data_IF_602618817396
#
_entry.id   IF_602618817396
#
_cell.length_a   1.000
_cell.length_b   1.000
_cell.length_c   1.000
_cell.angle_alpha   90.00
_cell.angle_beta   90.00
_cell.angle_gamma   90.00
#
_symmetry.space_group_name_H-M   'P 1'
#
loop_
_entity.id
_entity.type
_entity.pdbx_description
1 polymer ?
#
# COMPACT_ATOMS: atom_id res chain seq x y z
N UNK A 1 12.97 5.34 0.23
CA UNK A 1 13.82 4.50 -0.56
C UNK A 1 13.85 3.15 -0.05
N UNK A 2 13.58 2.02 -0.88
CA UNK A 2 13.50 0.29 -0.51
C UNK A 2 15.18 0.09 -0.28
N UNK A 3 15.66 0.00 0.76
CA UNK A 3 17.04 -0.15 0.80
C UNK A 3 17.39 -1.50 0.13
N UNK A 4 18.06 -1.88 -0.81
CA UNK A 4 18.67 -3.20 -1.51
C UNK A 4 18.94 -4.28 -0.95
N UNK A 5 17.93 -5.12 -0.85
CA UNK A 5 18.47 -6.75 0.14
C UNK A 5 19.57 -7.36 -0.73
N UNK A 6 20.65 -7.04 -1.00
CA UNK A 6 21.73 -7.55 -1.77
C UNK A 6 21.81 -7.83 -3.25
N UNK A 7 20.49 -7.99 -3.76
CA UNK A 7 20.82 -8.03 -5.43
C UNK A 7 20.33 -6.26 -5.93
N UNK A 8 21.00 -6.17 -7.04
CA UNK A 8 21.70 -5.36 -7.88
C UNK A 8 20.23 -4.77 -8.39
N UNK A 9 18.85 -4.93 -7.70
CA UNK A 9 17.47 -4.77 -7.85
C UNK A 9 16.96 -4.42 -6.96
N UNK A 10 15.55 -3.66 -6.63
CA UNK A 10 15.11 -3.00 -5.78
C UNK A 10 14.16 -4.31 -4.94
N UNK A 11 13.98 -4.46 -3.79
CA UNK A 11 13.11 -5.28 -3.47
C UNK A 11 11.65 -6.32 -3.85
N UNK A 12 11.10 -4.60 -4.24
CA UNK A 12 10.19 -5.42 -5.50
C UNK A 12 10.34 -6.54 -6.27
N UNK A 13 10.82 -6.82 -6.80
CA UNK A 13 11.16 -7.31 -7.64
C UNK A 13 12.18 -8.83 -7.35
N UNK A 14 12.46 -8.55 -6.50
CA UNK A 14 12.40 -9.84 -5.66
C UNK A 14 12.00 -11.11 -6.46
N UNK A 15 12.73 -12.22 -6.26
CA UNK A 15 11.12 -13.54 -6.75
C UNK A 15 11.06 -13.91 -5.53
N UNK A 16 9.59 -14.22 -6.03
CA UNK A 16 9.13 -14.72 -4.70
C UNK A 16 7.99 -16.01 -5.50
N UNK A 17 8.69 -17.69 -5.55
CA UNK A 17 8.42 -18.85 -6.06
C UNK A 17 8.81 -18.01 -7.62
N UNK A 18 9.80 -17.95 -8.35
CA UNK A 18 9.84 -17.55 -9.37
C UNK A 18 9.02 -15.99 -10.27
N UNK A 19 8.41 -15.60 -9.61
CA UNK A 19 7.35 -14.33 -9.68
C UNK A 19 8.07 -13.36 -9.31
N UNK A 20 8.68 -11.76 -9.42
CA UNK A 20 8.62 -10.99 -8.55
C UNK A 20 7.08 -10.68 -7.53
N UNK A 21 7.63 -9.81 -6.82
CA UNK A 21 7.23 -9.66 -5.43
C UNK A 21 6.06 -8.67 -6.02
N UNK A 22 6.52 -7.79 -6.38
CA UNK A 22 5.01 -6.80 -7.40
C UNK A 22 4.10 -7.49 -8.08
N UNK A 23 4.76 -8.69 -9.26
CA UNK A 23 4.04 -9.24 -9.89
C UNK A 23 2.91 -9.84 -9.28
N UNK A 24 3.17 -10.35 -8.34
CA UNK A 24 2.45 -10.89 -7.00
C UNK A 24 1.30 -10.44 -6.54
N UNK A 25 1.25 -9.15 -6.28
CA UNK A 25 0.87 -8.17 -5.63
C UNK A 25 -0.66 -7.28 -7.00
N UNK A 26 0.46 -7.08 -8.13
CA UNK A 26 -0.25 -6.15 -8.93
C UNK A 26 -1.66 -7.45 -9.66
N UNK A 27 -1.07 -9.02 -9.78
CA UNK A 27 -2.29 -9.92 -10.06
C UNK A 27 -3.33 -9.87 -9.12
N UNK A 28 -3.61 -9.89 -7.81
CA UNK A 28 -4.67 -9.78 -7.24
C UNK A 28 -5.39 -8.25 -7.43
N UNK A 29 -4.96 -7.48 -8.17
CA UNK A 29 -5.91 -6.44 -8.33
C UNK A 29 -5.98 -6.41 -9.69
N UNK A 30 -5.38 -7.23 -10.73
CA UNK A 30 -6.11 -7.19 -12.03
C UNK A 30 -7.05 -8.07 -11.70
N UNK A 31 -7.13 -9.52 -11.41
CA UNK A 31 -8.05 -10.23 -11.19
C UNK A 31 -9.27 -9.65 -10.56
N UNK A 32 -9.10 -8.48 -9.15
CA UNK A 32 -10.16 -8.35 -8.52
C UNK A 32 -11.29 -7.77 -9.19
N UNK A 33 -12.53 -7.92 -9.57
CA UNK A 33 -13.74 -6.86 -10.35
C UNK A 33 -14.18 -5.67 -9.64
N UNK A 34 -14.03 -5.18 -8.91
CA UNK A 34 -13.93 -3.87 -8.17
C UNK A 34 -12.81 -2.76 -8.48
N UNK A 35 -11.78 -3.56 -9.32
CA UNK A 35 -10.68 -2.79 -9.78
C UNK A 35 -10.73 -2.65 -11.23
N UNK A 36 -10.71 -1.06 -12.04
CA UNK A 36 -11.03 -0.71 -12.95
C UNK A 36 -9.31 -0.56 -14.14
N UNK A 37 -8.70 -0.05 -13.19
CA UNK A 37 -7.58 0.55 -13.44
C UNK A 37 -6.61 0.20 -11.97
N UNK A 38 -4.96 0.23 -12.64
CA UNK A 38 -3.98 0.44 -12.15
C UNK A 38 -2.81 1.41 -12.17
N UNK A 39 -2.51 1.45 -11.67
CA UNK A 39 -1.60 3.10 -11.61
C UNK A 39 0.10 2.26 -10.82
N UNK A 40 1.09 2.34 -11.75
CA UNK A 40 2.46 1.49 -10.54
C UNK A 40 3.21 3.01 -10.50
N UNK A 41 3.82 2.92 -9.74
CA UNK A 41 4.08 3.71 -9.06
C UNK A 41 6.31 3.40 -9.05
N UNK A 42 6.90 3.74 -9.24
CA UNK A 42 7.85 3.05 -9.65
C UNK A 42 9.46 4.20 -9.58
N UNK A 43 10.90 4.12 -9.11
CA UNK A 43 11.85 4.58 -9.15
C UNK A 43 11.39 5.24 -10.67
N UNK A 44 12.40 6.04 -11.55
CA UNK A 44 12.09 6.76 -12.74
C UNK A 44 12.98 5.82 -13.60
N UNK A 45 14.30 5.54 -13.34
CA UNK A 45 15.28 4.15 -13.93
C UNK A 45 14.90 2.79 -14.18
N UNK A 46 13.73 2.54 -13.19
CA UNK A 46 13.34 1.17 -12.76
C UNK A 46 12.04 1.01 -14.32
N UNK A 47 11.71 2.25 -14.46
CA UNK A 47 9.98 2.31 -15.29
C UNK A 47 10.50 1.36 -16.16
N UNK A 48 11.86 1.15 -17.19
CA UNK A 48 11.34 0.02 -18.55
C UNK A 48 11.71 -0.96 -18.49
N UNK A 49 12.23 -1.36 -17.11
CA UNK A 49 12.46 -2.67 -16.25
C UNK A 49 10.80 -3.52 -15.60
N UNK A 50 10.20 -2.44 -14.77
CA UNK A 50 8.70 -2.37 -14.50
C UNK A 50 7.85 -3.14 -15.35
N UNK A 51 7.74 -1.89 -16.70
CA UNK A 51 7.32 -2.16 -18.26
C UNK A 51 7.54 -3.99 -18.51
N UNK A 52 8.42 -4.12 -18.93
CA UNK A 52 8.60 -5.35 -19.19
C UNK A 52 8.75 -6.09 -18.58
N UNK A 53 9.20 -6.55 -17.36
CA UNK A 53 9.57 -7.29 -16.75
C UNK A 53 8.29 -8.09 -15.61
N UNK A 54 7.63 -7.01 -15.43
CA UNK A 54 6.27 -7.22 -14.84
C UNK A 54 4.74 -6.85 -15.53
N UNK A 55 4.83 -5.54 -16.28
CA UNK A 55 3.66 -5.50 -16.66
C UNK A 55 3.40 -6.43 -18.00
N UNK A 56 4.47 -6.21 -19.05
CA UNK A 56 4.28 -7.10 -19.93
C UNK A 56 4.27 -8.55 -20.21
N UNK A 57 5.43 -8.71 -19.21
CA UNK A 57 5.26 -10.09 -19.10
C UNK A 57 4.30 -10.88 -18.52
N UNK A 58 3.81 -10.40 -17.80
CA UNK A 58 2.70 -10.81 -17.03
C UNK A 58 1.16 -10.45 -17.28
N UNK A 59 0.76 -10.02 -18.76
CA UNK A 59 -0.27 -9.70 -19.54
C UNK A 59 -1.11 -8.76 -18.55
N UNK A 60 -0.60 -7.54 -17.56
CA UNK A 60 -1.72 -7.14 -16.94
C UNK A 60 -2.21 -5.71 -17.39
N UNK A 61 -3.67 -6.31 -17.91
CA UNK A 61 -3.62 -5.21 -19.15
C UNK A 61 -4.69 -4.13 -18.00
N UNK A 62 -5.06 -4.01 -17.05
CA UNK A 62 -5.55 -2.45 -15.80
C UNK A 62 -4.48 -2.00 -15.54
N UNK A 63 -2.96 -2.25 -15.79
CA UNK A 63 -2.33 -1.30 -15.76
C UNK A 63 -1.78 -0.09 -16.85
N UNK A 64 -2.55 0.94 -16.59
CA UNK A 64 -2.72 2.37 -17.42
C UNK A 64 -1.69 2.87 -17.83
N UNK A 65 -0.43 3.06 -16.39
CA UNK A 65 0.15 4.09 -16.26
C UNK A 65 2.14 3.09 -15.72
N UNK A 66 2.90 3.97 -15.84
CA UNK A 66 3.72 3.12 -14.84
C UNK A 66 4.80 4.94 -14.67
N UNK A 67 4.10 5.44 -13.67
CA UNK A 67 4.88 6.27 -13.38
C UNK A 67 6.21 6.28 -12.07
N UNK A 68 6.76 8.13 -12.44
CA UNK A 68 7.73 7.84 -11.77
C UNK A 68 7.22 8.10 -10.25
N UNK A 69 8.14 7.82 -9.29
CA UNK A 69 7.91 8.14 -7.93
C UNK A 69 8.87 9.36 -7.66
N UNK A 70 8.55 9.80 -6.33
CA UNK A 70 9.23 10.80 -5.73
C UNK A 70 10.24 10.60 -4.34
N UNK A 71 10.38 11.24 -3.70
CA UNK A 71 12.08 11.29 -3.10
C UNK A 71 11.58 10.24 -2.14
N UNK A 72 9.97 10.55 -1.11
CA UNK A 72 9.38 9.64 -0.18
C UNK A 72 8.36 8.73 -0.52
N UNK A 73 8.07 8.14 0.15
CA UNK A 73 6.36 7.16 -0.16
C UNK A 73 5.42 8.34 -0.76
N UNK A 74 5.30 9.83 0.18
CA UNK A 74 4.17 10.23 -0.23
C UNK A 74 4.09 10.81 -1.12
N UNK A 75 5.46 11.60 -1.44
CA UNK A 75 5.75 11.95 -2.49
C UNK A 75 5.24 11.53 -3.96
N UNK A 76 5.57 9.71 -3.95
CA UNK A 76 5.06 9.01 -4.93
C UNK A 76 4.04 8.56 -5.53
N UNK A 77 3.12 8.43 -3.94
CA UNK A 77 1.64 8.61 -4.02
C UNK A 77 1.04 9.76 -4.30
N UNK A 78 1.43 10.79 -4.15
CA UNK A 78 0.69 12.14 -4.71
C UNK A 78 1.18 12.03 -6.30
N UNK A 79 2.55 11.82 -6.95
CA UNK A 79 2.57 11.53 -8.86
C UNK A 79 1.61 10.56 -8.79
N UNK A 80 1.70 9.82 -8.60
CA UNK A 80 0.60 8.37 -8.93
C UNK A 80 -0.91 8.78 -8.66
N UNK A 81 -1.63 9.86 -8.16
CA UNK A 81 -2.81 10.40 -7.96
C UNK A 81 -2.83 11.58 -9.16
N UNK A 82 -2.15 12.12 -9.11
CA UNK A 82 -1.75 13.24 -10.34
C UNK A 82 -1.81 12.64 -11.58
N UNK A 83 -1.06 11.64 -11.59
CA UNK A 83 -1.33 10.78 -12.56
C UNK A 83 -2.30 10.18 -13.14
N UNK A 84 -3.82 10.31 -12.52
CA UNK A 84 -5.00 9.39 -12.65
C UNK A 84 -5.88 10.48 -13.46
N UNK A 85 -5.69 10.24 -14.85
CA UNK A 85 -6.91 11.32 -15.81
C UNK A 85 -8.27 10.51 -16.24
N UNK A 86 -9.26 11.05 -15.93
CA UNK A 86 -10.84 11.01 -16.23
C UNK A 86 -11.62 10.38 -15.26
N UNK A 87 -10.77 10.30 -13.69
CA UNK A 87 -11.42 10.70 -12.45
C UNK A 87 -12.55 11.46 -12.05
N UNK A 88 -13.22 10.92 -11.60
CA UNK A 88 -14.14 12.18 -10.49
C UNK A 88 -13.91 11.90 -9.01
N UNK A 89 -13.95 13.32 -8.41
CA UNK A 89 -13.65 13.70 -7.28
C UNK A 89 -14.46 12.12 -5.96
N UNK A 90 -15.44 11.82 -6.75
CA UNK A 90 -16.23 10.98 -5.45
C UNK A 90 -15.91 9.58 -6.39
N UNK A 91 -14.89 9.03 -6.93
CA UNK A 91 -14.39 8.11 -7.20
C UNK A 91 -13.54 7.50 -6.80
N UNK A 92 -13.28 6.25 -6.49
CA UNK A 92 -12.63 5.70 -5.05
C UNK A 92 -10.99 5.10 -5.82
N UNK A 93 -9.84 5.70 -5.36
CA UNK A 93 -8.71 5.34 -5.20
C UNK A 93 -8.22 4.33 -3.83
N UNK A 94 -7.50 3.35 -4.26
CA UNK A 94 -6.90 2.46 -3.45
C UNK A 94 -5.43 2.60 -3.39
N UNK A 95 -5.08 2.97 -2.42
CA UNK A 95 -3.16 3.01 -2.68
C UNK A 95 -2.77 1.61 -1.43
N UNK A 96 -1.76 0.79 -2.38
CA UNK A 96 -0.83 -0.07 -1.82
C UNK A 96 0.24 0.11 -2.06
N UNK A 97 0.42 -0.60 -0.82
CA UNK A 97 2.23 -1.19 -0.60
C UNK A 97 2.52 -2.57 -2.00
N UNK A 98 3.26 -2.19 -3.21
CA UNK A 98 3.74 -3.39 -4.14
C UNK A 98 4.42 -4.09 -3.94
N UNK A 99 4.95 -4.27 -2.35
CA UNK A 99 5.56 -5.51 -1.49
C UNK A 99 4.49 -5.92 -0.29
N UNK A 100 3.42 -5.85 -1.09
CA UNK A 100 2.35 -6.83 0.21
C UNK A 100 1.83 -7.33 -0.83
N UNK A 101 2.31 -8.79 -1.13
CA UNK A 101 1.56 -9.81 -2.37
C UNK A 101 0.31 -10.78 -1.18
N UNK A 102 0.20 -10.57 -0.62
CA UNK A 102 -0.78 -11.39 0.19
C UNK A 102 -2.04 -10.92 0.25
N UNK A 103 -2.18 -9.30 0.08
CA UNK A 103 -3.85 -8.59 0.21
C UNK A 103 -4.72 -9.39 -0.83
N UNK A 104 -6.01 -9.84 -0.17
CA UNK A 104 -7.32 -10.90 -1.41
C UNK A 104 -8.23 -9.54 -1.84
N UNK A 105 -8.82 -10.65 -2.58
CA UNK A 105 -10.18 -9.77 -3.01
C UNK A 105 -11.16 -9.33 -1.72
N UNK A 106 -11.40 -9.80 -1.18
CA UNK A 106 -12.29 -9.80 -0.11
C UNK A 106 -11.91 -8.40 0.80
N UNK A 107 -10.55 -8.22 0.95
CA UNK A 107 -9.81 -6.84 1.20
C UNK A 107 -10.19 -5.78 0.31
N UNK A 108 -9.72 -6.16 -1.03
CA UNK A 108 -10.30 -5.42 -1.57
C UNK A 108 -11.59 -4.83 -1.49
N UNK A 109 -12.75 -5.36 -1.59
CA UNK A 109 -14.00 -5.54 -1.57
C UNK A 109 -14.09 -4.76 -0.76
N UNK A 110 -13.80 -5.07 0.56
CA UNK A 110 -14.27 -4.64 1.92
C UNK A 110 -14.03 -2.95 2.00
N UNK A 111 -12.97 -3.02 1.57
CA UNK A 111 -11.77 -1.76 1.69
C UNK A 111 -12.93 -0.29 0.90
N UNK A 112 -13.10 -1.24 -0.51
CA UNK A 112 -13.99 0.16 -1.54
C UNK A 112 -15.51 0.12 -0.59
N UNK A 113 -16.39 -0.56 -0.14
CA UNK A 113 -17.44 -0.84 0.24
C UNK A 113 -17.42 -0.03 1.35
N UNK A 114 -16.28 0.24 2.34
CA UNK A 114 -16.06 1.04 3.54
C UNK A 114 -15.56 2.18 3.31
N UNK A 115 -14.82 2.64 2.54
CA UNK A 115 -14.74 4.31 1.47
C UNK A 115 -15.73 5.05 0.92
N UNK A 116 -16.70 3.76 0.06
CA UNK A 116 -18.01 4.39 -0.27
C UNK A 116 -18.53 4.91 0.50
N UNK A 117 -18.95 4.27 1.78
CA UNK A 117 -19.93 4.46 3.14
C UNK A 117 -19.15 5.63 3.03
N UNK A 118 -18.07 6.19 3.65
CA UNK A 118 -17.44 6.65 4.53
C UNK A 118 -16.23 8.08 3.87
N UNK A 119 -16.05 7.60 2.97
CA UNK A 119 -14.40 8.89 2.16
C UNK A 119 -13.75 8.29 2.43
N UNK A 120 -13.00 7.46 3.72
CA UNK A 120 -12.16 7.19 4.12
C UNK A 120 -11.87 5.66 4.75
N UNK A 121 -11.07 4.56 4.21
CA UNK A 121 -10.92 3.26 5.10
C UNK A 121 -9.57 2.69 4.95
N UNK A 122 -9.29 1.92 5.78
CA UNK A 122 -7.75 1.50 5.62
C UNK A 122 -8.12 0.34 6.38
N UNK A 123 -7.12 -0.96 5.51
CA UNK A 123 -7.41 -2.18 5.96
C UNK A 123 -5.63 -1.98 7.52
N UNK A 124 -6.40 -2.83 8.34
CA UNK A 124 -6.02 -2.75 9.11
C UNK A 124 -5.54 -4.18 10.67
N UNK A 125 -5.08 -4.77 11.50
CA UNK A 125 -5.04 -5.88 12.56
C UNK A 125 -5.16 -5.35 14.20
N UNK A 126 -5.59 -6.04 14.50
CA UNK A 126 -5.27 -5.60 16.00
C UNK A 126 -3.38 -5.83 16.80
N UNK A 127 -3.05 -4.84 17.66
CA UNK A 127 -2.05 -5.66 17.87
C UNK A 127 -1.99 -7.07 18.93
N UNK A 128 -1.36 -7.98 18.45
CA UNK A 128 -1.04 -9.14 19.72
C UNK A 128 -0.47 -8.89 21.17
N UNK A 129 0.68 -8.21 20.89
CA UNK A 129 2.11 -7.91 21.28
C UNK A 129 1.55 -7.27 22.27
N UNK A 130 2.09 -6.69 23.46
CA UNK A 130 1.86 -5.83 24.91
C UNK A 130 2.82 -4.58 24.15
N UNK A 131 2.38 -3.58 23.54
CA UNK A 131 2.71 -2.38 23.27
C UNK A 131 3.23 -1.34 24.30
N UNK A 132 4.74 -1.07 24.60
CA UNK A 132 5.42 -0.50 24.87
C UNK A 132 6.03 1.16 24.61
N UNK A 133 5.67 2.24 25.16
CA UNK A 133 6.26 3.66 25.11
C UNK A 133 7.22 3.87 25.63
N UNK A 134 8.61 4.10 24.73
CA UNK A 134 9.76 3.98 25.46
C UNK A 134 10.40 5.27 25.31
N UNK A 135 10.90 6.22 26.01
CA UNK A 135 11.57 7.46 26.16
C UNK A 135 12.69 7.09 26.81
N UNK A 136 14.01 7.75 26.23
CA UNK A 136 15.08 7.64 27.26
C UNK A 136 15.73 6.35 27.26
N UNK A 137 15.36 5.26 26.65
CA UNK A 137 15.54 3.60 27.35
C UNK A 137 14.74 3.29 28.57
N UNK A 138 13.51 3.97 28.83
CA UNK A 138 12.69 3.83 29.99
C UNK A 138 11.31 3.51 29.66
N UNK A 139 10.47 2.72 29.91
CA UNK A 139 9.39 2.21 29.95
C UNK A 139 8.52 3.74 30.11
N UNK A 140 8.02 4.83 29.31
CA UNK A 140 7.02 5.72 30.04
C UNK A 140 5.28 5.33 30.34
N UNK A 141 5.14 4.59 29.42
CA UNK A 141 3.61 3.97 29.00
C UNK A 141 3.38 2.84 28.91
N UNK A 142 1.98 1.81 28.72
CA UNK A 142 1.60 0.99 27.97
C UNK A 142 0.50 1.18 27.68
N UNK A 143 0.20 1.38 26.63
CA UNK A 143 -1.23 1.76 26.18
C UNK A 143 -2.25 0.51 25.97
N UNK A 144 -3.54 1.00 26.22
CA UNK A 144 -4.02 -0.36 26.18
C UNK A 144 -4.35 -0.87 24.80
N UNK A 145 -3.84 -2.42 24.66
CA UNK A 145 -4.01 -2.85 23.51
C UNK A 145 -5.13 -2.92 22.54
N UNK A 146 -6.08 -3.02 22.94
CA UNK A 146 -7.45 -2.94 22.46
C UNK A 146 -7.70 -2.13 21.48
N UNK A 147 -7.13 -0.85 21.68
CA UNK A 147 -7.35 0.33 21.05
C UNK A 147 -5.84 0.50 19.72
N UNK A 148 -5.06 -0.63 19.79
CA UNK A 148 -4.02 -0.69 19.14
C UNK A 148 -3.88 -1.51 17.73
N UNK A 149 -3.83 -1.11 16.64
CA UNK A 149 -4.29 -1.72 15.67
C UNK A 149 -2.77 -1.30 14.50
N UNK A 150 -2.41 -2.16 13.51
CA UNK A 150 -1.47 -2.03 12.76
C UNK A 150 -1.95 -1.77 11.54
N UNK A 151 -1.32 -0.97 11.06
CA UNK A 151 -2.01 -0.17 9.59
C UNK A 151 -1.27 -0.71 8.74
N UNK A 152 -1.96 -1.56 7.59
CA UNK A 152 -1.60 -2.44 6.57
C UNK A 152 -2.67 -1.12 4.69
N UNK A 153 -1.75 -1.46 4.18
CA UNK A 153 -2.62 -1.50 2.76
C UNK A 153 -3.60 -2.87 2.23
N UNK A 154 -4.59 -2.23 1.56
CA UNK A 154 -4.88 -0.79 0.79
C UNK A 154 -5.16 -0.32 1.60
N UNK A 155 -5.18 1.53 1.29
CA UNK A 155 -5.79 2.67 2.16
C UNK A 155 -6.95 2.87 0.91
N UNK A 156 -7.84 3.15 1.25
CA UNK A 156 -9.08 3.54 -0.03
C UNK A 156 -9.96 4.85 0.11
N UNK A 157 -9.84 5.42 -0.47
CA UNK A 157 -10.37 6.66 -0.62
C UNK A 157 -10.98 7.40 -1.60
N UNK A 158 -12.26 8.05 -1.33
CA UNK A 158 -12.42 9.06 -2.51
C UNK A 158 -11.49 9.78 -2.97
N UNK A 159 -11.30 10.41 -3.91
CA UNK A 159 -10.04 10.31 -5.19
C UNK A 159 -9.69 11.99 -4.50
N UNK A 160 -11.19 12.88 -4.68
CA UNK A 160 -11.46 14.32 -4.41
C UNK A 160 -10.39 14.81 -2.56
N UNK A 161 -10.86 13.43 -1.47
CA UNK A 161 -10.65 14.15 -0.56
C UNK A 161 -9.28 13.64 -0.49
N UNK A 162 -8.61 12.67 -0.79
CA UNK A 162 -7.41 11.90 -1.01
C UNK A 162 -6.61 12.95 -1.53
N UNK A 163 -6.38 13.42 -2.72
CA UNK A 163 -5.97 14.25 -3.52
C UNK A 163 -5.68 15.70 -2.73
N UNK A 164 -6.80 15.99 -1.91
CA UNK A 164 -7.10 17.52 -1.53
C UNK A 164 -5.79 17.41 -0.41
N UNK A 165 -6.09 16.51 -0.14
CA UNK A 165 -5.12 15.88 1.34
C UNK A 165 -3.72 15.91 0.94
N UNK A 166 -3.02 15.69 0.00
CA UNK A 166 -1.56 15.29 -0.49
C UNK A 166 -1.57 17.08 -1.12
N UNK A 167 -2.33 17.47 -1.68
CA UNK A 167 -2.03 18.85 -2.40
C UNK A 167 -1.72 19.88 -1.19
N UNK A 168 -2.33 20.25 0.14
CA UNK A 168 -2.25 20.59 1.15
C UNK A 168 -1.09 20.19 2.28
N UNK A 169 -0.47 18.72 2.24
CA UNK A 169 0.30 18.60 2.43
C UNK A 169 1.63 18.57 1.64
N UNK A 170 1.81 18.61 0.49
CA UNK A 170 2.49 19.45 -0.09
C UNK A 170 2.91 20.67 0.00
N UNK A 171 1.59 21.57 0.26
CA UNK A 171 2.21 22.99 0.40
C UNK A 171 2.86 23.21 2.04
N UNK A 172 2.00 22.79 2.97
CA UNK A 172 2.90 22.98 4.33
C UNK A 172 4.87 21.37 4.55
N UNK A 173 4.72 21.36 3.48
CA UNK A 173 5.92 20.53 3.69
C UNK A 173 5.87 19.52 4.42
N UNK A 174 4.44 19.11 4.82
CA UNK A 174 4.24 18.36 6.02
C UNK A 174 4.29 16.81 5.28
N UNK A 175 4.91 15.86 6.19
CA UNK A 175 5.34 14.38 6.12
C UNK A 175 4.31 13.51 6.83
N UNK A 176 3.59 12.96 6.22
CA UNK A 176 2.84 12.00 7.18
C UNK A 176 3.67 10.60 7.35
N UNK A 177 2.93 9.71 8.23
CA UNK A 177 3.24 8.69 8.35
C UNK A 177 2.58 7.20 7.23
N UNK A 178 1.58 7.19 6.75
CA UNK A 178 0.99 6.78 6.03
C UNK A 178 -0.41 7.19 5.03
N UNK A 179 -0.99 6.86 4.11
CA UNK A 179 -2.07 8.27 3.41
C UNK A 179 -3.08 8.33 4.43
N UNK A 180 -3.61 7.30 5.61
CA UNK A 180 -4.24 8.14 6.24
C UNK A 180 -4.27 8.91 7.17
N UNK A 181 -3.28 9.14 7.74
CA UNK A 181 -2.61 10.36 8.32
C UNK A 181 -2.56 11.73 8.17
N UNK A 182 -3.00 12.00 6.31
CA UNK A 182 -2.88 12.97 6.00
C UNK A 182 -4.75 12.96 5.82
N UNK A 183 -5.19 12.29 5.92
CA UNK A 183 -6.88 12.41 6.25
C UNK A 183 -7.42 12.78 7.61
N UNK A 184 -6.33 12.12 8.50
CA UNK A 184 -6.55 12.22 10.07
C UNK A 184 -6.15 14.27 10.58
N UNK A 185 -4.97 14.37 9.58
CA UNK A 185 -4.83 15.94 10.00
C UNK A 185 -5.63 16.68 9.68
N UNK A 186 -6.79 16.60 8.66
CA UNK A 186 -7.83 17.27 8.24
C UNK A 186 -9.16 17.19 9.30
N UNK A 187 -9.23 16.24 10.22
CA UNK A 187 -9.88 15.97 11.00
C UNK A 187 -10.95 14.95 10.43
N UNK A 188 -10.74 14.69 9.00
CA UNK A 188 -11.54 13.65 8.65
C UNK A 188 -11.63 12.36 9.23
N UNK A 189 -12.83 11.21 9.50
CA UNK A 189 -12.54 10.25 9.92
C UNK A 189 -12.55 9.04 8.81
N UNK A 190 -11.62 8.49 9.52
CA UNK A 190 -10.91 7.32 8.92
C UNK A 190 -11.53 4.95 9.16
N UNK A 191 -12.42 4.87 8.24
CA UNK A 191 -12.97 3.84 8.74
C UNK A 191 -11.89 2.63 8.93
N UNK A 192 -11.55 1.51 10.12
CA UNK A 192 -10.44 0.75 9.64
C UNK A 192 -11.71 -0.61 9.24
N UNK A 193 -11.30 -1.62 8.27
CA UNK A 193 -11.42 -2.85 7.80
C UNK A 193 -10.31 -3.33 8.20
N UNK A 194 -11.08 -5.19 8.71
CA UNK A 194 -10.00 -5.88 9.12
C UNK A 194 -9.59 -6.07 8.29
N UNK A 195 -7.81 -6.31 8.57
CA UNK A 195 -7.01 -7.28 7.69
C UNK A 195 -6.95 -8.44 7.95
N UNK A 196 -5.69 -9.32 7.55
CA UNK A 196 -5.35 -10.91 7.85
C UNK A 196 -3.73 -10.58 8.18
N UNK A 197 -3.17 -11.04 9.26
CA UNK A 197 -2.02 -11.17 9.66
C UNK A 197 -0.99 -11.48 8.23
N UNK A 198 -1.78 -12.32 7.46
CA UNK A 198 -0.60 -12.68 6.48
C UNK A 198 -0.33 -11.75 5.21
N UNK A 199 -1.23 -10.61 5.04
CA UNK A 199 -1.06 -9.67 4.79
C UNK A 199 0.66 -8.67 4.88
N UNK A 200 1.77 -9.00 5.05
CA UNK A 200 3.22 -8.84 5.46
C UNK A 200 3.34 -8.09 4.16
N UNK A 201 3.99 -6.96 4.83
CA UNK A 201 4.98 -6.01 3.97
C UNK A 201 6.50 -6.84 3.75
N UNK A 202 6.63 -7.48 2.38
CA UNK A 202 8.12 -7.66 2.07
C UNK A 202 9.28 -6.84 2.34
N UNK A 203 9.59 -6.77 3.53
CA UNK A 203 10.92 -5.34 3.90
C UNK A 203 12.20 -6.27 4.54
N UNK A 204 12.01 -7.24 4.70
CA UNK A 204 13.72 -7.92 5.29
C UNK A 204 13.71 -9.13 4.88
N UNK A 205 14.67 -10.03 4.89
CA UNK A 205 14.77 -11.61 4.61
C UNK A 205 14.19 -12.51 4.91
N UNK A 206 13.77 -12.24 6.36
CA UNK A 206 13.08 -12.88 7.30
C UNK A 206 11.68 -12.98 6.81
N UNK A 207 11.11 -11.58 6.07
CA UNK A 207 9.68 -11.25 6.00
C UNK A 207 9.71 -12.44 4.75
N UNK A 208 10.59 -12.56 3.49
CA UNK A 208 10.44 -13.43 2.49
C UNK A 208 10.70 -14.99 3.18
N UNK A 209 11.33 -15.51 4.06
CA UNK A 209 11.13 -16.78 4.46
C UNK A 209 8.93 -16.98 5.07
N UNK A 210 8.59 -16.32 5.63
CA UNK A 210 7.09 -15.93 6.02
C UNK A 210 6.45 -16.33 4.35
N UNK A 211 7.10 -15.32 3.60
CA UNK A 211 6.06 -15.20 2.51
C UNK A 211 6.18 -16.64 2.13
N UNK A 212 7.20 -17.11 1.24
CA UNK A 212 7.61 -18.17 0.67
C UNK A 212 6.38 -19.45 1.67
N UNK A 213 6.48 -19.51 3.08
CA UNK A 213 5.73 -20.36 3.82
C UNK A 213 3.97 -19.89 3.46
N UNK A 214 3.57 -18.61 3.46
CA UNK A 214 2.19 -18.57 3.34
C UNK A 214 2.30 -18.67 1.82
N UNK A 215 3.14 -18.91 0.53
CA UNK A 215 2.53 -19.61 -0.53
C UNK A 215 2.32 -21.27 -0.86
N UNK A 216 3.26 -21.54 0.04
CA UNK A 216 3.27 -22.79 0.44
C UNK A 216 1.61 -23.41 1.20
N UNK A 217 1.28 -23.12 1.69
CA UNK A 217 -0.05 -23.36 2.78
C UNK A 217 -1.44 -22.87 1.35
N UNK A 218 -0.62 -22.00 0.17
CA UNK A 218 -2.42 -21.57 -0.72
C UNK A 218 -2.45 -22.67 -1.63
N UNK A 219 -1.51 -23.30 -1.79
CA UNK A 219 -1.25 -24.60 -2.76
C UNK A 219 -1.75 -26.01 -2.35
#
# INVERSE_FOLDING_TARGET
MGKRMGAGYNKQYLALDGMPIVAHTVRVFQEAACIDAIYLVSPEQEIPFCRSEVVERYGFTKVRAIVAGGAERQHSVHNGLRAIEGIAPDDLVLIHDGVRPFVTAAMLEASVAAAQASGAAIVAVPVKDTVKVVRDGVIAETPAREQLWLAQTPQAFRYGLIRAAHDEAAADDFLGTDDASLMERQGKPVQVVRGDYTNIKITTPEDMILAEAFLKEKK
#
